data_IF_177441115110
#
_entry.id   IF_177441115110
#
_cell.length_a   1.000
_cell.length_b   1.000
_cell.length_c   1.000
_cell.angle_alpha   90.00
_cell.angle_beta   90.00
_cell.angle_gamma   90.00
#
_symmetry.space_group_name_H-M   'P 1'
#
loop_
_entity.id
_entity.type
_entity.pdbx_description
1 polymer ?
#
# COMPACT_ATOMS: atom_id res chain seq x y z
N UNK A 1 22.76 -3.76 20.59
CA UNK A 1 22.54 -2.76 19.90
C UNK A 1 22.78 -3.47 18.31
N UNK A 2 21.73 -3.50 17.44
CA UNK A 2 21.64 -4.00 16.65
C UNK A 2 22.97 -3.49 15.40
N UNK A 3 23.87 -3.83 14.94
CA UNK A 3 24.62 -2.74 13.85
C UNK A 3 23.52 -2.72 12.73
N UNK A 4 23.40 -1.56 12.69
CA UNK A 4 22.69 -0.67 11.84
C UNK A 4 23.64 -1.17 10.13
N UNK A 5 22.67 -1.83 9.15
CA UNK A 5 22.85 -2.34 8.12
C UNK A 5 23.80 -0.89 6.97
N UNK A 6 25.34 -1.18 6.96
CA UNK A 6 25.78 -0.03 6.24
C UNK A 6 24.65 0.38 4.49
N UNK A 7 24.76 1.74 4.86
CA UNK A 7 24.20 2.19 3.54
C UNK A 7 24.85 2.35 2.34
N UNK A 8 24.19 2.24 1.10
CA UNK A 8 25.19 2.22 0.09
C UNK A 8 25.57 3.90 -0.17
N UNK A 9 26.84 4.37 -1.10
CA UNK A 9 27.60 5.62 -1.23
C UNK A 9 26.39 6.81 -1.74
N UNK A 10 26.27 7.83 -0.70
CA UNK A 10 24.81 8.66 -1.36
C UNK A 10 24.21 8.60 -0.50
N UNK A 11 23.45 7.50 0.36
CA UNK A 11 22.63 7.43 1.00
C UNK A 11 22.70 8.18 2.53
N UNK A 12 22.04 8.76 3.01
CA UNK A 12 22.44 9.08 4.86
C UNK A 12 20.88 8.53 5.49
N UNK A 13 20.96 7.68 6.45
CA UNK A 13 19.95 7.27 7.50
C UNK A 13 19.16 7.82 7.72
N UNK A 14 19.26 9.72 7.64
CA UNK A 14 18.20 10.62 8.29
C UNK A 14 17.42 10.87 7.26
N UNK A 15 17.81 10.86 5.93
CA UNK A 15 17.59 11.40 4.81
C UNK A 15 17.07 10.06 3.86
N UNK A 16 16.88 9.19 4.52
CA UNK A 16 16.84 7.24 3.71
C UNK A 16 15.20 6.92 4.06
N UNK A 17 14.19 6.45 3.30
CA UNK A 17 13.27 5.29 3.08
C UNK A 17 13.27 4.24 2.69
N UNK A 18 13.17 2.89 3.13
CA UNK A 18 13.49 1.82 2.74
C UNK A 18 12.18 1.51 2.47
N UNK A 19 11.62 0.97 0.68
CA UNK A 19 11.03 0.54 -0.09
C UNK A 19 10.99 -0.98 0.37
N UNK A 20 10.25 -1.64 0.68
CA UNK A 20 10.01 -3.22 1.27
C UNK A 20 8.98 -3.62 -0.07
N UNK A 21 9.52 -3.67 -1.08
CA UNK A 21 9.45 -4.37 -2.59
C UNK A 21 10.32 -4.79 -3.28
N UNK A 22 9.87 -5.83 -4.10
CA UNK A 22 10.89 -6.69 -4.94
C UNK A 22 10.82 -6.23 -5.99
N UNK A 23 9.54 -5.32 -6.42
CA UNK A 23 8.95 -4.84 -7.97
C UNK A 23 9.44 -3.61 -8.09
N UNK A 24 10.17 -3.30 -9.03
CA UNK A 24 10.96 -1.81 -9.44
C UNK A 24 10.14 -0.90 -9.64
N UNK A 25 8.92 -1.40 -10.24
CA UNK A 25 7.93 -0.08 -11.43
C UNK A 25 7.01 0.68 -9.75
N UNK A 26 6.95 -0.37 -8.36
CA UNK A 26 6.18 0.20 -7.40
C UNK A 26 7.43 1.28 -6.98
N UNK A 27 8.56 0.98 -6.49
CA UNK A 27 9.48 1.71 -6.39
C UNK A 27 9.66 3.35 -6.94
N UNK A 28 9.48 3.19 -8.54
CA UNK A 28 9.66 4.75 -9.05
C UNK A 28 8.21 5.15 -9.08
N UNK A 29 6.80 4.70 -9.01
CA UNK A 29 5.72 4.91 -8.55
C UNK A 29 5.86 5.93 -7.15
N UNK A 30 6.14 5.07 -6.19
CA UNK A 30 5.98 5.70 -4.57
C UNK A 30 7.37 7.10 -4.75
N UNK A 31 8.61 6.75 -5.57
CA UNK A 31 9.48 7.64 -5.36
C UNK A 31 8.75 9.25 -6.11
N UNK A 32 8.11 8.91 -7.15
CA UNK A 32 7.97 10.07 -8.29
C UNK A 32 6.43 10.93 -7.09
N UNK A 33 5.73 9.93 -6.22
CA UNK A 33 4.80 10.84 -5.57
C UNK A 33 5.41 11.47 -4.61
N UNK A 34 5.90 10.81 -3.42
CA UNK A 34 6.10 10.71 -2.20
C UNK A 34 7.62 11.29 -1.95
N UNK A 35 8.22 12.05 -2.75
CA UNK A 35 9.11 13.12 -3.52
C UNK A 35 8.59 14.52 -3.05
N UNK A 36 7.41 14.44 -3.63
CA UNK A 36 6.86 15.86 -3.35
C UNK A 36 6.81 16.66 -2.08
N UNK A 37 6.71 15.85 -0.75
CA UNK A 37 6.03 15.73 0.55
C UNK A 37 7.25 15.36 1.23
N UNK A 38 8.29 14.94 1.09
CA UNK A 38 9.29 14.49 1.40
C UNK A 38 10.65 14.94 0.77
N UNK A 39 10.51 16.35 0.65
CA UNK A 39 12.16 17.15 0.28
C UNK A 39 13.67 16.39 0.82
N UNK A 40 14.37 16.05 -0.19
CA UNK A 40 15.60 15.65 0.62
C UNK A 40 15.71 14.29 0.74
N UNK A 41 14.34 13.63 0.94
CA UNK A 41 14.25 11.92 1.36
C UNK A 41 14.61 11.23 -0.25
N UNK A 42 15.53 9.99 0.12
CA UNK A 42 16.16 9.14 -1.06
C UNK A 42 15.10 7.89 -0.63
N UNK A 43 14.66 7.44 -1.27
CA UNK A 43 14.25 5.89 -1.73
C UNK A 43 14.70 4.82 -2.33
N UNK A 44 14.99 3.64 -1.50
CA UNK A 44 15.88 2.59 -1.54
C UNK A 44 14.79 1.28 -1.76
N UNK A 45 14.72 0.69 -2.90
CA UNK A 45 14.40 -1.16 -2.67
C UNK A 45 15.27 -1.41 -1.51
N UNK A 46 14.41 -2.38 -0.90
CA UNK A 46 15.07 -3.01 0.57
C UNK A 46 16.15 -4.49 -0.26
N UNK A 47 15.57 -4.81 -1.43
CA UNK A 47 16.34 -5.65 -2.67
C UNK A 47 17.79 -5.35 -2.60
N UNK A 48 18.01 -4.01 -2.77
CA UNK A 48 19.35 -3.30 -2.89
C UNK A 48 20.12 -2.74 -1.54
N UNK A 49 19.78 -3.17 -0.29
CA UNK A 49 20.66 -2.99 0.56
C UNK A 49 21.11 -4.37 0.89
N UNK A 50 20.15 -5.55 1.40
CA UNK A 50 20.55 -6.85 1.51
C UNK A 50 19.81 -7.96 0.62
N UNK A 51 20.51 -8.79 0.21
CA UNK A 51 20.11 -10.12 -0.18
C UNK A 51 18.89 -10.61 1.63
N UNK A 52 17.60 -10.39 1.22
CA UNK A 52 16.69 -10.86 2.06
C UNK A 52 15.33 -11.56 1.20
N UNK A 53 15.25 -12.57 2.09
CA UNK A 53 13.72 -12.93 1.98
C UNK A 53 12.55 -12.22 2.26
N UNK A 54 11.94 -11.93 1.19
CA UNK A 54 10.47 -11.18 1.65
C UNK A 54 9.80 -12.11 2.99
N UNK A 55 9.07 -11.14 3.65
CA UNK A 55 8.54 -11.98 4.35
C UNK A 55 7.44 -12.64 4.15
N UNK A 56 6.63 -13.25 4.51
CA UNK A 56 5.74 -14.17 4.47
C UNK A 56 4.24 -13.21 4.63
N UNK A 57 3.60 -13.37 3.33
CA UNK A 57 2.14 -12.72 3.64
C UNK A 57 1.03 -13.34 4.38
N UNK A 58 1.34 -13.23 5.98
CA UNK A 58 0.21 -14.00 6.51
C UNK A 58 -0.95 -13.40 7.06
N UNK A 59 -1.52 -11.72 6.84
CA UNK A 59 -2.08 -11.37 6.92
C UNK A 59 -3.77 -11.95 6.09
N UNK A 60 -4.78 -11.52 6.62
CA UNK A 60 -5.87 -11.31 6.77
C UNK A 60 -7.16 -10.35 6.07
N UNK A 61 -5.85 -9.29 5.58
CA UNK A 61 -6.05 -7.70 5.23
C UNK A 61 -5.05 -7.39 4.51
N UNK A 62 -5.00 -6.60 3.11
CA UNK A 62 -4.22 -5.22 2.61
C UNK A 62 -3.13 -4.70 3.85
N UNK A 63 -3.88 -4.13 4.58
CA UNK A 63 -3.41 -3.79 5.84
C UNK A 63 -2.49 -4.55 6.70
N UNK A 64 -2.88 -5.77 7.06
CA UNK A 64 -2.05 -6.14 7.89
C UNK A 64 -1.05 -6.35 6.68
N UNK A 65 -0.69 -6.71 5.58
CA UNK A 65 0.05 -7.47 4.61
C UNK A 65 1.40 -6.29 4.50
N UNK A 66 0.95 -5.14 4.19
CA UNK A 66 1.66 -4.38 4.04
C UNK A 66 2.34 -3.87 5.37
N UNK A 67 1.78 -3.63 6.65
CA UNK A 67 2.13 -3.86 7.68
C UNK A 67 3.53 -4.54 8.30
N UNK A 68 2.91 -6.23 7.71
CA UNK A 68 4.26 -7.39 7.93
C UNK A 68 5.28 -6.91 6.90
N UNK A 69 5.00 -6.49 6.07
CA UNK A 69 6.13 -5.74 5.11
C UNK A 69 7.23 -4.80 5.57
N UNK A 70 6.24 -3.73 5.57
CA UNK A 70 7.16 -2.74 6.36
C UNK A 70 7.85 -2.57 7.87
N UNK A 71 7.54 -3.72 8.87
CA UNK A 71 7.94 -3.73 10.37
C UNK A 71 9.26 -4.73 9.89
N UNK A 72 8.80 -5.76 9.44
CA UNK A 72 9.94 -6.88 8.78
C UNK A 72 11.12 -5.61 8.15
N UNK A 73 10.82 -4.89 7.66
CA UNK A 73 12.36 -3.82 6.81
C UNK A 73 12.56 -3.15 7.74
N UNK A 74 12.04 -2.12 8.63
CA UNK A 74 12.76 -2.20 10.09
C UNK A 74 13.18 -2.54 10.77
N UNK A 75 12.87 -3.59 10.99
CA UNK A 75 13.79 -4.90 12.28
C UNK A 75 14.96 -4.74 11.82
N UNK A 76 14.86 -5.14 10.02
CA UNK A 76 16.00 -5.43 9.33
C UNK A 76 17.09 -4.18 8.73
N UNK A 77 16.55 -3.03 8.95
CA UNK A 77 17.42 -2.27 8.42
C UNK A 77 17.48 -0.65 9.32
N UNK A 78 16.73 -0.82 10.85
CA UNK A 78 16.36 -0.03 11.25
C UNK A 78 16.44 1.80 10.71
N UNK A 79 16.08 1.59 9.17
CA UNK A 79 15.52 2.99 8.82
C UNK A 79 14.07 2.86 8.27
N UNK A 80 13.28 4.18 8.47
CA UNK A 80 11.96 3.93 8.39
C UNK A 80 11.50 3.46 6.59
N UNK A 81 10.45 2.93 6.90
CA UNK A 81 10.03 1.64 5.49
C UNK A 81 8.68 2.22 5.32
N UNK A 82 8.69 1.93 3.66
CA UNK A 82 7.65 2.10 3.02
C UNK A 82 6.89 0.21 2.74
N UNK A 83 5.53 -0.06 2.22
CA UNK A 83 5.07 -1.15 1.78
C UNK A 83 3.95 -1.21 1.29
N UNK A 84 3.96 -1.42 -0.12
CA UNK A 84 2.47 -1.91 -0.51
C UNK A 84 1.87 -3.09 -0.61
N UNK A 85 0.88 -3.18 -0.31
CA UNK A 85 -0.03 -4.54 -0.62
C UNK A 85 -1.53 -4.34 -1.58
N UNK A 86 -1.59 -4.86 -2.54
CA UNK A 86 -2.65 -4.54 -3.21
C UNK A 86 -3.09 -5.57 -4.46
N UNK A 87 -4.41 -5.83 -4.40
CA UNK A 87 -5.20 -6.57 -5.26
C UNK A 87 -6.31 -6.41 -5.68
N UNK A 88 -7.01 -7.34 -6.49
CA UNK A 88 -8.19 -7.39 -7.09
C UNK A 88 -9.50 -7.93 -6.18
N UNK A 89 -10.36 -6.93 -5.36
CA UNK A 89 -11.75 -7.32 -5.01
C UNK A 89 -12.47 -7.62 -5.85
N UNK A 90 -13.63 -8.70 -5.98
CA UNK A 90 -14.99 -8.84 -6.69
C UNK A 90 -15.79 -9.07 -6.38
N UNK A 91 -16.88 -8.69 -5.68
CA UNK A 91 -18.35 -8.00 -5.23
C UNK A 91 -18.94 -9.78 -5.15
N UNK A 92 -18.63 -10.13 -6.36
CA UNK A 92 -19.75 -11.38 -6.81
C UNK A 92 -19.00 -12.84 -6.16
N UNK A 93 -17.30 -12.82 -5.64
CA UNK A 93 -16.74 -13.83 -5.31
C UNK A 93 -16.33 -13.51 -3.71
N UNK A 94 -17.50 -12.44 -3.09
CA UNK A 94 -17.17 -12.25 -1.54
C UNK A 94 -15.74 -11.63 -1.42
N UNK A 95 -15.26 -11.27 -2.25
CA UNK A 95 -14.08 -10.19 -2.20
C UNK A 95 -12.74 -10.98 -2.98
N UNK A 96 -12.75 -11.99 -3.01
CA UNK A 96 -11.98 -13.25 -3.70
C UNK A 96 -11.44 -12.28 -5.19
N UNK A 97 -10.54 -12.50 -5.72
CA UNK A 97 -9.02 -12.80 -5.34
C UNK A 97 -8.01 -12.48 -3.80
N UNK A 98 -8.94 -11.14 -3.55
CA UNK A 98 -8.02 -10.03 -2.55
C UNK A 98 -6.77 -10.55 -2.04
N UNK A 99 -6.45 -10.63 -1.25
CA UNK A 99 -4.85 -10.88 -0.59
C UNK A 99 -4.09 -11.55 -1.60
N UNK A 100 -4.95 -12.92 -1.99
CA UNK A 100 -4.41 -13.92 -2.72
C UNK A 100 -4.63 -13.20 -3.99
N UNK A 101 -4.53 -11.99 -4.64
CA UNK A 101 -4.43 -11.99 -5.89
C UNK A 101 -3.12 -12.25 -6.95
N UNK A 102 -1.84 -12.41 -6.12
CA UNK A 102 -1.04 -12.61 -6.79
C UNK A 102 -0.65 -14.50 -6.86
N UNK A 103 -1.38 -15.23 -5.84
CA UNK A 103 -1.09 -16.45 -6.20
C UNK A 103 -2.64 -17.01 -6.40
N UNK A 104 -3.70 -16.40 -6.86
CA UNK A 104 -4.85 -17.02 -6.85
C UNK A 104 -5.53 -18.03 -7.69
N UNK A 105 -4.45 -18.33 -8.01
CA UNK A 105 -4.16 -20.15 -9.29
C UNK A 105 -3.76 -20.91 -8.31
N UNK A 106 -2.44 -20.78 -7.09
CA UNK A 106 -1.58 -21.10 -5.91
C UNK A 106 -0.28 -21.14 -6.12
N UNK A 107 0.09 -21.12 -7.63
CA UNK A 107 1.47 -19.99 -8.03
C UNK A 107 1.59 -18.18 -7.86
N UNK A 108 2.48 -17.77 -7.43
CA UNK A 108 2.89 -16.40 -7.22
C UNK A 108 3.25 -15.88 -8.60
N UNK A 109 2.47 -15.07 -9.20
CA UNK A 109 2.85 -14.54 -10.53
C UNK A 109 2.68 -14.55 -11.36
N UNK A 110 1.45 -16.44 -11.50
CA UNK A 110 0.94 -16.73 -12.71
C UNK A 110 -0.30 -15.84 -13.28
N UNK A 111 -0.03 -14.66 -14.09
CA UNK A 111 -0.91 -13.91 -14.49
C UNK A 111 -1.67 -15.09 -15.14
N UNK A 112 -1.39 -15.31 -16.36
CA UNK A 112 -1.86 -16.66 -16.70
C UNK A 112 -3.44 -17.50 -16.31
N UNK A 113 -2.91 -17.76 -15.75
CA UNK A 113 -3.49 -18.93 -14.94
C UNK A 113 -5.04 -18.14 -13.49
N UNK A 114 -3.82 -17.21 -13.02
CA UNK A 114 -5.04 -16.37 -12.33
C UNK A 114 -6.25 -15.57 -13.38
N UNK A 115 -5.79 -15.33 -14.46
CA UNK A 115 -6.99 -14.78 -15.03
C UNK A 115 -7.81 -15.98 -15.51
N UNK A 116 -7.25 -17.26 -15.77
CA UNK A 116 -8.31 -18.15 -16.33
C UNK A 116 -9.06 -18.75 -14.76
N UNK A 117 -8.97 -18.61 -13.79
CA UNK A 117 -9.52 -18.86 -12.66
C UNK A 117 -10.51 -18.10 -12.57
N UNK A 118 -10.08 -16.65 -12.79
CA UNK A 118 -11.25 -15.86 -12.70
C UNK A 118 -12.68 -15.98 -13.36
N UNK A 119 -12.36 -15.92 -14.72
CA UNK A 119 -13.11 -15.72 -15.57
C UNK A 119 -13.48 -17.06 -15.49
N UNK A 120 -13.52 -18.45 -15.03
CA UNK A 120 -14.03 -19.50 -14.61
C UNK A 120 -15.18 -19.19 -13.38
N UNK A 121 -14.47 -18.80 -12.80
CA UNK A 121 -15.45 -18.44 -11.54
C UNK A 121 -16.30 -17.43 -11.56
N UNK A 122 -16.71 -16.40 -12.22
CA UNK A 122 -17.15 -15.47 -13.21
C UNK A 122 -18.46 -15.87 -14.30
N UNK A 123 -18.23 -17.04 -14.71
CA UNK A 123 -18.98 -18.15 -15.50
C UNK A 123 -20.25 -17.54 -15.97
N UNK A 124 -20.97 -17.58 -14.65
CA UNK A 124 -22.19 -17.90 -14.36
C UNK A 124 -22.73 -16.69 -13.84
N UNK A 125 -21.75 -15.36 -13.62
CA UNK A 125 -21.95 -14.06 -13.52
C UNK A 125 -22.43 -13.45 -14.04
N UNK A 126 -24.02 -12.63 -13.67
CA UNK A 126 -24.50 -11.65 -15.15
C UNK A 126 -23.49 -10.22 -15.19
N UNK A 127 -23.26 -9.53 -16.57
CA UNK A 127 -22.55 -8.58 -16.56
C UNK A 127 -22.88 -7.31 -15.65
N UNK A 128 -24.01 -7.06 -14.85
CA UNK A 128 -24.34 -6.48 -13.91
C UNK A 128 -23.63 -6.13 -12.47
N UNK A 129 -23.59 -7.81 -12.44
CA UNK A 129 -23.09 -8.17 -11.14
C UNK A 129 -21.45 -8.34 -10.80
N UNK A 130 -20.71 -8.27 -12.13
CA UNK A 130 -19.39 -8.37 -12.11
C UNK A 130 -18.77 -7.42 -11.91
N UNK A 131 -19.06 -6.32 -10.61
CA UNK A 131 -18.10 -5.08 -9.91
C UNK A 131 -17.24 -5.53 -9.00
N UNK A 132 -16.37 -4.27 -9.72
CA UNK A 132 -15.11 -5.20 -8.89
C UNK A 132 -14.23 -3.67 -8.64
N UNK A 133 -12.94 -4.12 -7.84
CA UNK A 133 -12.19 -3.13 -7.32
C UNK A 133 -10.47 -3.30 -7.10
N UNK A 134 -9.80 -2.33 -8.16
CA UNK A 134 -8.32 -2.92 -7.26
C UNK A 134 -7.91 -1.91 -6.07
N UNK A 135 -7.25 -2.42 -5.08
CA UNK A 135 -7.38 -1.69 -3.83
C UNK A 135 -5.73 -1.97 -3.60
N UNK A 136 -4.79 -1.05 -3.33
CA UNK A 136 -3.69 -0.86 -2.51
C UNK A 136 -3.80 -0.10 -1.13
N UNK A 137 -2.55 -0.86 -0.42
CA UNK A 137 -2.88 -0.14 1.37
C UNK A 137 -1.25 -0.08 1.16
N UNK A 138 -1.05 0.92 1.62
CA UNK A 138 0.33 1.69 1.71
C UNK A 138 1.01 2.06 3.22
N UNK A 139 1.73 1.24 3.95
CA UNK A 139 2.10 1.34 5.15
C UNK A 139 3.65 1.86 4.81
N UNK A 140 3.42 3.60 6.04
CA UNK A 140 4.60 3.87 6.40
C UNK A 140 4.62 3.80 7.83
N UNK A 141 5.99 2.83 8.50
CA UNK A 141 6.57 2.84 9.44
C UNK A 141 7.74 3.35 9.83
N UNK A 142 7.78 4.14 10.87
CA UNK A 142 9.26 4.60 11.85
C UNK A 142 9.60 3.52 12.53
N UNK A 143 11.15 3.69 12.28
CA UNK A 143 11.81 2.80 13.48
C UNK A 143 11.37 3.27 14.88
N UNK A 144 11.46 2.43 16.10
CA UNK A 144 11.05 2.97 17.25
C UNK A 144 12.61 3.86 18.17
N UNK A 145 12.38 4.99 18.67
CA UNK A 145 13.60 5.40 19.12
C UNK A 145 13.80 4.74 20.34
N UNK A 146 15.00 4.41 20.48
CA UNK A 146 15.15 4.09 22.11
C UNK A 146 15.35 4.73 23.14
N UNK A 147 14.03 5.20 24.20
CA UNK A 147 14.10 6.19 24.71
C UNK A 147 15.18 5.93 25.66
N UNK A 148 16.07 6.71 25.70
CA UNK A 148 16.59 6.66 27.02
C UNK A 148 15.82 6.93 28.58
N UNK A 149 16.07 6.16 29.57
CA UNK A 149 14.98 6.01 30.56
C UNK A 149 14.28 7.26 31.76
N UNK A 150 14.50 8.62 30.94
CA UNK A 150 14.41 9.63 31.66
C UNK A 150 13.26 10.20 31.46
N UNK A 151 12.17 9.76 30.32
CA UNK A 151 10.85 11.04 30.36
C UNK A 151 9.70 10.08 30.30
N UNK A 152 9.62 9.34 31.50
CA UNK A 152 8.28 8.22 31.40
C UNK A 152 7.54 9.30 33.23
N UNK A 153 7.26 10.32 33.27
CA UNK A 153 6.33 10.75 33.65
C UNK A 153 5.26 12.48 32.85
N UNK A 154 4.18 12.10 32.59
CA UNK A 154 3.00 12.89 32.42
C UNK A 154 1.67 12.51 31.85
N UNK A 155 0.45 12.42 32.63
CA UNK A 155 -0.49 11.35 32.00
C UNK A 155 -1.10 12.29 30.98
N UNK A 156 -1.67 11.62 29.69
CA UNK A 156 -2.71 12.30 28.53
C UNK A 156 -3.75 13.06 29.40
N UNK A 157 -4.09 13.86 28.83
CA UNK A 157 -5.26 14.61 28.40
C UNK A 157 -6.21 14.37 27.23
N UNK A 158 -7.07 13.59 27.75
CA UNK A 158 -8.87 13.21 27.01
C UNK A 158 -8.96 13.87 25.95
N UNK A 159 -9.10 13.76 24.76
CA UNK A 159 -9.33 14.56 23.23
C UNK A 159 -11.07 14.20 22.81
N UNK A 160 -11.53 15.01 22.70
CA UNK A 160 -13.03 14.66 22.13
C UNK A 160 -13.21 14.46 20.61
N UNK A 161 -14.98 13.62 20.76
CA UNK A 161 -15.08 13.11 19.12
C UNK A 161 -15.01 14.12 18.56
N UNK A 162 -14.52 13.84 16.78
CA UNK A 162 -14.99 14.74 15.69
C UNK A 162 -15.99 13.52 14.84
N UNK A 163 -16.99 14.07 14.29
CA UNK A 163 -18.64 14.11 13.59
C UNK A 163 -18.13 13.58 12.31
N UNK A 164 -19.39 12.81 11.87
CA UNK A 164 -19.73 12.07 10.78
C UNK A 164 -19.43 11.83 9.28
N UNK A 165 -19.17 10.87 8.90
CA UNK A 165 -19.19 10.22 7.60
C UNK A 165 -19.66 8.93 7.39
N UNK A 166 -20.36 9.23 5.99
CA UNK A 166 -21.82 8.31 5.92
C UNK A 166 -21.22 6.97 5.84
N UNK A 167 -21.44 6.04 6.50
CA UNK A 167 -20.89 4.56 7.15
C UNK A 167 -21.26 3.55 5.97
N UNK A 168 -21.58 3.61 5.05
CA UNK A 168 -22.24 2.60 4.36
C UNK A 168 -21.50 1.98 2.93
N UNK A 169 -20.94 0.83 3.38
CA UNK A 169 -20.28 -0.17 2.28
C UNK A 169 -18.35 0.25 2.73
N UNK A 170 -17.97 0.22 3.58
CA UNK A 170 -16.47 -0.30 3.64
C UNK A 170 -15.56 -0.37 4.94
N UNK A 171 -16.12 -2.01 4.79
CA UNK A 171 -15.13 -2.33 6.55
C UNK A 171 -13.84 -1.99 6.29
N UNK A 172 -13.02 -1.78 5.14
CA UNK A 172 -11.43 -1.71 4.90
C UNK A 172 -11.20 -0.14 5.50
N UNK A 173 -11.54 1.30 5.71
CA UNK A 173 -11.38 2.49 6.09
C UNK A 173 -11.49 2.41 7.39
N UNK A 174 -12.48 1.54 7.99
CA UNK A 174 -12.44 2.04 9.62
C UNK A 174 -11.45 1.10 10.22
N UNK A 175 -11.16 0.05 10.11
CA UNK A 175 -9.51 -0.55 10.52
C UNK A 175 -8.52 0.72 10.47
N UNK A 176 -7.63 1.32 9.30
CA UNK A 176 -7.21 2.45 8.92
C UNK A 176 -7.43 3.67 10.05
N UNK A 177 -8.49 3.75 10.21
CA UNK A 177 -8.97 5.11 11.40
C UNK A 177 -8.64 4.96 12.63
N UNK A 178 -8.89 3.22 13.09
CA UNK A 178 -8.38 2.81 14.09
C UNK A 178 -7.18 3.21 14.78
N UNK A 179 -5.99 2.63 13.73
CA UNK A 179 -4.62 2.46 13.78
C UNK A 179 -3.91 3.91 13.65
N UNK A 180 -4.71 5.05 12.81
CA UNK A 180 -3.72 6.20 13.13
C UNK A 180 -4.40 7.33 13.98
N UNK A 181 -5.73 6.52 15.05
CA UNK A 181 -5.87 7.22 16.33
C UNK A 181 -4.84 6.96 17.62
N UNK A 182 -4.14 6.49 17.62
CA UNK A 182 -2.71 5.75 18.55
C UNK A 182 -1.61 6.88 18.41
N UNK A 183 -2.13 8.35 18.38
CA UNK A 183 -0.95 9.02 18.28
C UNK A 183 -0.50 9.68 20.03
N UNK A 184 0.68 8.51 20.66
CA UNK A 184 1.05 8.84 21.82
C UNK A 184 2.34 9.28 21.57
N UNK A 185 2.69 10.65 22.32
CA UNK A 185 4.24 10.78 22.31
C UNK A 185 5.15 9.74 22.60
N UNK A 186 5.67 8.94 21.33
CA UNK A 186 6.82 8.04 22.20
C UNK A 186 6.78 6.82 21.59
N UNK A 187 5.56 6.42 20.76
CA UNK A 187 5.97 5.42 19.59
C UNK A 187 6.15 5.54 18.08
N UNK A 188 6.15 4.55 17.67
CA UNK A 188 6.49 4.78 16.47
C UNK A 188 5.69 5.16 15.14
N UNK A 189 6.02 5.90 14.67
CA UNK A 189 4.89 6.53 13.79
C UNK A 189 4.50 5.34 12.94
N UNK A 190 3.16 5.32 12.45
CA UNK A 190 2.61 4.50 12.14
C UNK A 190 1.18 5.29 10.78
N UNK A 191 1.83 4.88 9.74
CA UNK A 191 0.66 5.95 8.70
C UNK A 191 0.40 4.97 7.69
N UNK A 192 -0.72 4.94 7.39
CA UNK A 192 -1.44 4.00 6.54
C UNK A 192 -2.21 4.83 5.33
N UNK A 193 -2.09 4.63 3.79
CA UNK A 193 -2.34 5.82 2.37
C UNK A 193 -3.42 4.25 2.17
N UNK A 194 -4.88 4.51 1.91
CA UNK A 194 -5.35 3.62 1.24
C UNK A 194 -6.26 4.20 -0.01
N UNK A 195 -5.88 3.60 -1.73
CA UNK A 195 -6.10 3.29 -2.36
C UNK A 195 -7.28 2.72 -3.49
N UNK A 196 -8.25 2.87 -3.79
CA UNK A 196 -9.50 1.97 -4.61
C UNK A 196 -9.62 2.38 -6.62
N UNK A 197 -9.26 1.68 -6.74
CA UNK A 197 -9.81 2.12 -8.64
C UNK A 197 -11.00 0.76 -8.86
N UNK A 198 -12.17 1.66 -9.18
CA UNK A 198 -13.92 0.99 -9.09
C UNK A 198 -13.86 0.44 -10.77
N UNK A 199 -14.56 -0.53 -10.96
CA UNK A 199 -14.49 -0.84 -12.49
C UNK A 199 -15.66 -2.14 -12.38
N UNK A 200 -15.14 -3.34 -13.29
CA UNK A 200 -16.05 -4.24 -13.36
C UNK A 200 -15.12 -5.52 -14.24
N UNK A 201 -15.50 -6.45 -14.35
CA UNK A 201 -14.71 -7.85 -15.07
C UNK A 201 -14.65 -8.50 -16.14
N UNK A 202 -14.23 -8.14 -17.17
CA UNK A 202 -14.48 -8.38 -18.86
C UNK A 202 -14.80 -9.82 -18.67
N UNK A 203 -15.55 -10.32 -19.74
CA UNK A 203 -15.67 -11.17 -20.53
C UNK A 203 -14.37 -12.19 -21.10
N UNK A 204 -13.49 -11.74 -21.36
CA UNK A 204 -12.33 -11.58 -22.04
C UNK A 204 -11.16 -10.71 -22.05
N UNK A 205 -9.75 -11.28 -22.38
CA UNK A 205 -8.67 -10.10 -21.99
C UNK A 205 -8.63 -9.42 -23.10
N UNK A 206 -8.31 -8.31 -22.98
CA UNK A 206 -8.24 -7.34 -24.20
C UNK A 206 -6.78 -6.21 -23.77
N UNK A 207 -6.22 -5.90 -24.70
CA UNK A 207 -5.05 -5.20 -24.55
C UNK A 207 -4.21 -5.57 -24.18
N UNK A 208 -2.57 -4.84 -24.14
CA UNK A 208 -1.28 -5.71 -24.42
C UNK A 208 -0.37 -4.93 -23.35
N UNK A 209 -0.91 -3.61 -22.70
CA UNK A 209 0.14 -3.16 -21.21
C UNK A 209 -0.43 -3.89 -19.95
N UNK A 210 0.46 -3.60 -19.17
CA UNK A 210 -0.14 -3.69 -18.04
C UNK A 210 0.30 -4.95 -17.52
N UNK A 211 -0.25 -5.56 -16.82
CA UNK A 211 0.13 -7.15 -15.64
C UNK A 211 -1.25 -7.11 -14.88
N UNK A 212 -0.96 -8.67 -14.41
CA UNK A 212 -2.01 -9.05 -13.86
C UNK A 212 -3.82 -9.13 -14.28
N UNK A 213 -4.09 -8.70 -13.98
CA UNK A 213 -5.79 -8.46 -13.90
C UNK A 213 -6.15 -6.99 -15.14
N UNK A 214 -4.85 -6.77 -15.49
CA UNK A 214 -5.53 -5.36 -15.88
C UNK A 214 -6.21 -5.60 -17.50
N UNK A 215 -5.67 -6.83 -18.25
CA UNK A 215 -6.52 -7.27 -19.42
C UNK A 215 -8.13 -7.28 -19.43
N UNK A 216 -8.72 -8.03 -17.98
CA UNK A 216 -9.99 -8.11 -17.56
C UNK A 216 -10.52 -7.13 -16.73
N UNK A 217 -9.55 -6.14 -15.96
CA UNK A 217 -10.60 -5.04 -15.37
C UNK A 217 -10.81 -4.00 -16.23
N UNK A 218 -11.80 -3.60 -16.39
CA UNK A 218 -12.47 -2.47 -16.88
C UNK A 218 -13.05 -0.94 -16.30
N UNK A 219 -12.09 -0.04 -15.83
CA UNK A 219 -12.19 1.40 -15.21
C UNK A 219 -13.11 1.73 -15.57
N UNK A 220 -13.95 2.27 -14.72
CA UNK A 220 -15.20 2.86 -14.35
C UNK A 220 -14.70 4.41 -14.69
N UNK A 221 -13.64 4.61 -14.40
CA UNK A 221 -13.07 6.29 -14.99
C UNK A 221 -12.97 5.99 -16.60
N UNK A 222 -12.53 5.31 -17.26
CA UNK A 222 -12.28 4.88 -18.40
C UNK A 222 -13.63 4.65 -19.48
N UNK A 223 -14.47 4.47 -19.38
CA UNK A 223 -15.67 3.23 -20.13
C UNK A 223 -14.76 2.75 -21.50
N UNK A 224 -15.21 1.58 -21.34
CA UNK A 224 -15.07 0.69 -22.80
C UNK A 224 -13.88 0.19 -22.85
N UNK A 225 -12.48 0.32 -22.67
CA UNK A 225 -11.17 -0.26 -22.38
C UNK A 225 -10.96 -0.48 -21.60
N UNK A 226 -9.96 -1.74 -21.42
CA UNK A 226 -9.93 -2.42 -20.01
C UNK A 226 -8.53 -1.79 -19.56
N UNK A 227 -7.56 -2.33 -18.50
CA UNK A 227 -6.67 -1.66 -17.93
C UNK A 227 -5.78 -1.52 -18.64
N UNK A 228 -5.20 -2.70 -19.39
CA UNK A 228 -3.98 -2.99 -20.14
C UNK A 228 -4.26 -2.44 -21.63
N UNK A 229 -5.46 -1.74 -22.05
CA UNK A 229 -5.57 -0.95 -22.90
C UNK A 229 -5.32 0.71 -22.63
N UNK A 230 -4.66 0.91 -21.82
CA UNK A 230 -4.29 2.43 -21.13
C UNK A 230 -2.73 1.82 -21.73
N UNK A 231 -2.71 3.54 -22.14
CA UNK A 231 -1.06 3.40 -21.86
C UNK A 231 -0.56 3.79 -19.98
N UNK A 232 0.77 3.21 -20.00
CA UNK A 232 1.21 3.69 -18.45
C UNK A 232 0.88 4.89 -17.75
N UNK A 233 0.70 5.97 -18.46
CA UNK A 233 0.35 7.77 -17.98
C UNK A 233 -0.67 7.26 -17.49
N UNK A 234 -1.48 6.97 -18.62
CA UNK A 234 -3.01 6.68 -18.19
C UNK A 234 -3.49 6.05 -17.46
N UNK A 235 -2.98 4.74 -16.80
CA UNK A 235 -3.14 3.86 -15.99
C UNK A 235 -3.07 4.61 -14.74
N UNK A 236 -1.33 5.34 -14.64
CA UNK A 236 -1.35 5.55 -13.14
C UNK A 236 -1.94 7.07 -12.61
N UNK A 237 -2.77 7.61 -13.80
CA UNK A 237 -3.90 8.93 -12.95
C UNK A 237 -5.22 8.39 -12.33
N UNK A 238 -5.18 6.92 -12.87
CA UNK A 238 -6.24 6.30 -12.29
C UNK A 238 -6.14 5.05 -11.03
N UNK A 239 -5.23 5.10 -10.78
CA UNK A 239 -5.27 3.60 -10.46
C UNK A 239 -4.58 3.66 -9.13
N UNK A 240 -5.66 2.66 -8.40
CA UNK A 240 -5.75 2.26 -6.85
C UNK A 240 -4.34 2.57 -6.24
N UNK A 241 -3.02 2.43 -6.74
CA UNK A 241 -1.75 2.48 -5.89
C UNK A 241 -1.62 4.44 -6.06
N UNK A 242 -1.61 5.27 -7.18
CA UNK A 242 -2.08 6.55 -7.39
C UNK A 242 -2.34 7.44 -6.14
N UNK A 243 -3.83 6.86 -5.79
CA UNK A 243 -4.45 7.32 -4.79
C UNK A 243 -4.01 6.96 -3.51
N UNK A 244 -3.76 6.08 -3.60
CA UNK A 244 -3.31 5.57 -1.69
C UNK A 244 -1.89 5.97 -1.58
N UNK A 245 -1.15 6.77 -2.46
CA UNK A 245 0.12 6.57 -2.50
C UNK A 245 0.06 8.63 -2.29
N UNK A 246 -1.30 9.41 -2.72
CA UNK A 246 -1.76 10.48 -2.54
C UNK A 246 -2.40 10.94 -1.00
N UNK A 247 -3.10 9.78 -0.91
CA UNK A 247 -3.45 9.83 0.46
C UNK A 247 -2.35 9.67 1.99
N UNK A 248 -1.33 8.65 1.70
CA UNK A 248 -0.30 8.59 2.43
C UNK A 248 0.31 9.87 2.36
N UNK A 249 0.65 10.16 1.11
CA UNK A 249 1.19 11.50 1.66
C UNK A 249 0.50 12.89 2.17
N UNK A 250 -0.59 13.13 1.84
CA UNK A 250 -1.09 13.85 2.79
C UNK A 250 -1.02 14.20 4.13
N UNK A 251 -1.03 12.84 4.94
CA UNK A 251 -0.87 12.43 6.11
C UNK A 251 0.54 11.93 6.48
N UNK A 252 1.68 12.35 5.78
CA UNK A 252 3.33 12.26 5.52
C UNK A 252 3.41 13.94 5.82
N UNK A 253 2.67 14.84 5.28
CA UNK A 253 3.40 15.97 4.99
C UNK A 253 2.62 16.43 6.77
N UNK A 254 1.23 16.06 6.69
CA UNK A 254 0.53 16.57 8.68
C UNK A 254 1.87 16.13 9.09
N UNK A 255 2.35 14.46 9.40
CA UNK A 255 3.03 14.44 10.47
C UNK A 255 4.18 14.84 10.08
N UNK A 256 4.60 15.56 9.07
CA UNK A 256 6.34 16.10 9.23
C UNK A 256 6.21 17.30 9.90
N UNK A 257 4.89 18.35 9.55
CA UNK A 257 4.63 19.64 9.50
C UNK A 257 4.66 19.57 11.52
N UNK A 258 3.82 18.29 12.16
CA UNK A 258 3.64 18.65 13.31
C UNK A 258 5.16 18.21 14.16
N UNK A 259 5.97 17.14 13.70
CA UNK A 259 7.35 17.46 14.51
C UNK A 259 8.46 18.34 13.74
N UNK A 260 8.24 19.34 12.74
CA UNK A 260 8.79 20.57 12.72
C UNK A 260 8.76 21.37 13.51
N UNK A 261 6.98 21.67 14.33
CA UNK A 261 6.42 22.53 15.13
C UNK A 261 6.67 22.44 16.19
N UNK A 262 7.17 21.32 17.02
CA UNK A 262 7.27 21.24 18.43
C UNK A 262 8.86 21.44 18.72
N UNK A 263 9.55 22.43 17.95
CA UNK A 263 10.80 23.30 18.48
C UNK A 263 10.46 24.78 18.54
#
# INVERSE_FOLDING_TARGET
MAAHMPLPDGFDPKHTVVVATGNMHKLTEIEAILSEVLPGVRFIAWGQLAAHNEPEETGASFEENALIKARACVAATGLPSIADDSGLVVDALDGAPGVYSARYAGVHGDDVANNARLLSALEAVPDEERNARFMSVVAYVEPEIAQSAAEASKPDKELAAASDVDSANMPYLEASAEINGQMSSGNPAILLGCGTCEGRIARALRGDFGFGYDPLFLPQARPGKSMAELSPSEKNAISHRFFALKDLAHKLHEHMQSKAGRF
#
